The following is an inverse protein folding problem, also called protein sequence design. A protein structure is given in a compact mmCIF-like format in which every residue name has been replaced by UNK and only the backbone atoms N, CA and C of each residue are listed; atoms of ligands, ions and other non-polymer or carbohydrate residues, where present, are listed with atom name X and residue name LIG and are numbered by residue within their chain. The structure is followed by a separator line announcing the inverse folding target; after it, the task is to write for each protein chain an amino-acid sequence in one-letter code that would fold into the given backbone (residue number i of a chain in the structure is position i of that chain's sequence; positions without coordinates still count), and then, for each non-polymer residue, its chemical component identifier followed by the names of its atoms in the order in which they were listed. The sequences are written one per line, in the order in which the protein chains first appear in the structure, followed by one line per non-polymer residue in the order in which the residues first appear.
data_IF_399073181722
#
_entry.id   IF_399073181722
#
_cell.length_a   1.000
_cell.length_b   1.000
_cell.length_c   1.000
_cell.angle_alpha   90.00
_cell.angle_beta   90.00
_cell.angle_gamma   90.00
#
_symmetry.space_group_name_H-M   'P 1'
#
loop_
_entity.id
_entity.type
_entity.pdbx_description
1 polymer ?
#
# COMPACT_ATOMS: atom_id res chain seq x y z
N UNK A 1 -4.01 4.75 10.17
CA UNK A 1 -3.38 5.50 11.78
C UNK A 1 -4.58 7.00 11.86
N UNK A 2 -4.90 7.20 10.61
CA UNK A 2 -5.60 8.30 10.41
C UNK A 2 -7.79 8.09 10.77
N UNK A 3 -8.09 8.05 11.77
CA UNK A 3 -9.26 8.32 12.68
C UNK A 3 -10.26 8.44 11.88
N UNK A 4 -10.47 9.43 11.09
CA UNK A 4 -11.67 9.87 9.99
C UNK A 4 -11.68 8.70 8.82
N UNK A 5 -10.36 8.17 8.24
CA UNK A 5 -10.51 7.30 7.51
C UNK A 5 -10.88 5.75 8.09
N UNK A 6 -10.40 5.35 9.19
CA UNK A 6 -10.76 4.66 10.31
C UNK A 6 -12.29 4.42 10.26
N UNK A 7 -12.64 5.64 10.65
CA UNK A 7 -14.77 5.88 10.65
C UNK A 7 -15.02 5.39 9.85
N UNK A 8 -14.78 6.52 8.45
CA UNK A 8 -15.21 6.66 7.01
C UNK A 8 -15.48 4.76 6.43
N UNK A 9 -14.37 3.88 6.94
CA UNK A 9 -14.21 2.82 6.54
C UNK A 9 -14.65 1.62 7.04
N UNK A 10 -15.45 2.61 8.37
CA UNK A 10 -16.03 0.91 8.87
C UNK A 10 -15.13 0.45 9.65
N UNK A 11 -13.75 0.21 10.54
CA UNK A 11 -13.12 -0.62 10.61
C UNK A 11 -13.05 -1.05 11.88
N UNK A 12 -13.82 -0.24 12.91
CA UNK A 12 -14.43 -0.67 14.18
C UNK A 12 -13.27 -0.50 15.29
N UNK A 13 -12.07 0.44 15.02
CA UNK A 13 -11.19 0.80 16.01
C UNK A 13 -10.48 2.30 15.70
N UNK A 14 -9.98 2.60 16.62
CA UNK A 14 -9.37 3.57 16.10
C UNK A 14 -7.91 3.88 16.11
N UNK A 15 -6.47 4.43 15.90
CA UNK A 15 -5.28 5.15 15.62
C UNK A 15 -4.95 4.46 17.34
N UNK A 16 -5.31 4.68 18.02
CA UNK A 16 -5.06 4.80 19.34
C UNK A 16 -5.17 3.00 19.82
N UNK A 17 -5.92 2.60 19.67
CA UNK A 17 -6.03 0.91 19.59
C UNK A 17 -5.02 0.14 18.82
N UNK A 18 -4.40 0.81 18.22
CA UNK A 18 -3.66 0.46 16.96
C UNK A 18 -1.96 0.10 17.86
N UNK A 19 -1.72 1.51 18.31
CA UNK A 19 -0.74 1.72 18.96
C UNK A 19 -0.82 0.71 20.31
N UNK A 20 -1.51 1.27 21.33
CA UNK A 20 -1.99 -0.01 21.83
C UNK A 20 -1.56 -1.52 22.12
N UNK A 21 -2.29 -2.01 20.55
CA UNK A 21 -1.99 -3.32 20.31
C UNK A 21 -0.30 -3.69 19.57
N UNK A 22 0.25 -2.97 18.86
CA UNK A 22 1.69 -2.67 18.88
C UNK A 22 2.66 -2.77 20.31
N UNK A 23 2.27 -1.64 21.16
CA UNK A 23 3.14 -1.78 21.92
C UNK A 23 2.74 -3.18 23.07
N UNK A 24 1.72 -4.10 23.11
CA UNK A 24 1.54 -4.54 23.68
C UNK A 24 2.00 -5.96 23.09
N UNK A 25 1.64 -6.23 21.68
CA UNK A 25 2.89 -7.34 21.11
C UNK A 25 4.25 -7.25 21.77
N UNK A 26 4.91 -6.15 21.31
CA UNK A 26 6.15 -5.60 21.55
C UNK A 26 6.49 -6.39 22.62
N UNK A 27 6.25 -5.64 24.10
CA UNK A 27 6.18 -6.18 25.49
C UNK A 27 5.78 -7.78 25.75
N UNK A 28 5.36 -8.17 24.92
CA UNK A 28 5.58 -9.98 25.09
C UNK A 28 6.51 -10.83 24.09
N UNK A 29 6.88 -9.96 23.51
CA UNK A 29 8.45 -10.33 22.10
C UNK A 29 7.91 -10.79 21.49
N UNK A 30 6.92 -10.68 20.81
CA UNK A 30 6.47 -11.03 19.42
C UNK A 30 7.11 -10.00 18.29
N UNK A 31 7.27 -11.00 17.25
CA UNK A 31 7.59 -10.38 16.05
C UNK A 31 6.22 -9.03 15.88
N UNK A 32 6.73 -7.73 15.60
CA UNK A 32 5.65 -7.22 15.04
C UNK A 32 5.50 -6.75 13.65
N UNK A 33 4.45 -7.32 13.27
CA UNK A 33 3.70 -7.28 11.72
C UNK A 33 2.73 -5.59 11.43
N UNK A 34 2.54 -4.94 10.63
CA UNK A 34 2.34 -3.84 10.48
C UNK A 34 1.62 -4.29 8.88
N UNK A 35 0.30 -4.17 8.08
CA UNK A 35 -0.52 -4.46 7.36
C UNK A 35 -1.51 -2.86 6.95
N UNK A 36 -1.05 -1.71 5.67
CA UNK A 36 -1.60 -0.75 5.50
C UNK A 36 -2.31 -0.90 4.59
N UNK A 37 -3.59 -0.42 4.15
CA UNK A 37 -4.20 -0.42 3.23
C UNK A 37 -4.10 0.81 2.49
N UNK A 38 -4.59 1.10 0.99
CA UNK A 38 -4.15 2.23 0.25
C UNK A 38 -6.01 2.42 -0.21
N UNK A 39 -6.12 3.66 -0.15
CA UNK A 39 -7.45 4.18 -0.95
C UNK A 39 -8.45 3.62 -0.26
N UNK A 40 -8.58 3.42 0.93
CA UNK A 40 -9.94 3.11 1.87
C UNK A 40 -10.95 4.62 1.31
N UNK A 41 -12.03 4.31 1.96
CA UNK A 41 -12.96 5.75 1.67
C UNK A 41 -12.82 6.81 3.00
N UNK A 42 -12.20 7.95 2.34
CA UNK A 42 -11.58 9.40 2.97
C UNK A 42 -10.45 8.95 2.53
N UNK A 43 -9.78 8.28 2.24
CA UNK A 43 -8.06 8.32 1.89
C UNK A 43 -7.83 8.97 0.99
N UNK A 44 -6.56 9.53 1.46
CA UNK A 44 -5.46 10.57 0.87
C UNK A 44 -4.25 10.55 0.57
N UNK A 45 -3.32 10.83 -0.37
CA UNK A 45 -1.97 10.78 -0.03
C UNK A 45 -1.27 11.14 0.86
N UNK A 46 -2.24 11.99 1.76
CA UNK A 46 -1.64 12.55 2.81
C UNK A 46 -1.40 11.87 3.81
N UNK A 47 -2.85 10.81 3.74
CA UNK A 47 -3.48 10.33 4.58
C UNK A 47 -2.39 9.12 4.71
N UNK A 48 -1.87 8.43 3.92
CA UNK A 48 -1.28 7.14 3.53
C UNK A 48 -0.14 7.42 3.85
N UNK A 49 0.39 8.57 3.66
CA UNK A 49 1.76 9.24 3.59
C UNK A 49 2.29 9.49 5.35
N UNK A 50 1.17 9.81 5.93
CA UNK A 50 1.07 9.93 7.62
C UNK A 50 0.55 8.31 7.99
N UNK A 51 -0.06 7.46 7.52
CA UNK A 51 0.48 6.71 8.24
C UNK A 51 1.34 5.36 7.77
N UNK A 52 2.05 5.62 6.72
CA UNK A 52 3.74 5.37 6.55
C UNK A 52 4.59 6.01 7.62
N UNK A 53 4.58 7.08 8.23
CA UNK A 53 5.44 7.65 9.21
C UNK A 53 4.81 7.29 10.62
N UNK A 54 3.91 7.10 10.71
CA UNK A 54 3.69 7.04 11.91
C UNK A 54 3.82 5.09 12.24
N UNK A 55 4.18 3.97 11.20
CA UNK A 55 4.60 2.93 11.25
C UNK A 55 5.75 2.93 11.30
N UNK A 56 6.93 3.84 11.01
CA UNK A 56 8.20 4.08 11.09
C UNK A 56 8.44 4.35 12.44
N UNK A 57 7.64 5.11 13.17
CA UNK A 57 7.70 5.76 14.39
C UNK A 57 7.28 4.33 15.70
N UNK A 58 6.59 3.64 15.26
CA UNK A 58 6.49 2.27 15.57
C UNK A 58 7.15 1.32 15.63
N UNK A 59 8.64 1.47 14.58
CA UNK A 59 9.10 0.22 14.18
C UNK A 59 9.57 -1.06 14.20
N UNK A 60 7.73 -1.40 13.11
CA UNK A 60 7.64 -2.93 13.28
C UNK A 60 8.72 -3.65 12.27
N UNK A 61 8.81 -4.96 12.45
CA UNK A 61 9.87 -5.52 12.02
C UNK A 61 9.80 -5.79 10.44
N UNK A 62 8.13 -6.37 9.96
CA UNK A 62 8.09 -6.32 8.67
C UNK A 62 6.46 -5.18 8.87
N UNK A 63 6.27 -4.82 7.35
CA UNK A 63 5.30 -4.36 6.67
C UNK A 63 4.56 -4.92 5.14
N UNK A 64 3.29 -4.67 5.03
CA UNK A 64 2.94 -5.07 4.05
C UNK A 64 1.82 -3.98 3.56
N UNK A 65 1.93 -3.42 2.07
CA UNK A 65 0.98 -2.55 1.56
C UNK A 65 -0.44 -3.13 0.41
N UNK A 66 -1.61 -2.92 1.05
CA UNK A 66 -2.63 -3.80 0.40
C UNK A 66 -3.18 -2.20 -0.71
N UNK A 67 -3.40 -2.55 -1.73
CA UNK A 67 -4.60 -1.57 -2.27
C UNK A 67 -5.96 -2.03 -2.11
N UNK A 68 -6.68 -1.30 -2.14
CA UNK A 68 -8.34 -1.44 -1.63
C UNK A 68 -8.80 -2.04 -3.15
N UNK A 69 -9.31 -2.96 -2.76
CA UNK A 69 -10.40 -3.57 -4.06
C UNK A 69 -11.93 -4.06 -3.24
N UNK A 70 -12.74 -3.68 -4.28
CA UNK A 70 -14.26 -3.56 -3.86
C UNK A 70 -14.41 -5.56 -4.46
N UNK A 71 -15.33 -5.47 -3.56
CA UNK A 71 -15.26 -7.14 -3.62
C UNK A 71 -16.81 -7.65 -3.49
N UNK A 72 -18.34 -7.78 -4.09
CA UNK A 72 -18.97 -8.81 -4.58
C UNK A 72 -19.90 -8.63 -2.53
N UNK A 73 -20.95 -8.58 -2.35
CA UNK A 73 -21.64 -8.59 -1.01
C UNK A 73 -20.97 -7.53 0.37
N UNK A 74 -20.24 -6.33 0.18
CA UNK A 74 -19.44 -5.95 0.68
C UNK A 74 -20.42 -3.99 0.95
N UNK A 75 -20.37 -3.60 1.83
CA UNK A 75 -20.68 -2.20 1.83
C UNK A 75 -20.08 -1.64 1.33
N UNK A 76 -18.80 -1.69 0.91
CA UNK A 76 -17.73 -0.98 -0.21
C UNK A 76 -18.05 -0.87 -1.28
N UNK A 77 -18.87 -2.11 -2.00
CA UNK A 77 -19.58 -1.83 -3.12
C UNK A 77 -20.78 -1.27 -2.95
N UNK A 78 -21.64 -1.09 -1.85
CA UNK A 78 -22.97 -0.50 -2.13
C UNK A 78 -22.27 0.85 -1.73
N UNK A 79 -21.26 1.44 -1.03
CA UNK A 79 -20.62 3.00 -1.19
C UNK A 79 -20.49 3.38 -2.56
N UNK A 80 -19.69 2.37 -3.21
CA UNK A 80 -19.60 2.49 -5.13
C UNK A 80 -20.76 2.52 -5.64
N UNK A 81 -21.54 1.72 -5.50
CA UNK A 81 -22.97 2.33 -6.02
C UNK A 81 -23.51 3.43 -5.89
N UNK A 82 -23.65 3.67 -4.91
CA UNK A 82 -24.27 4.93 -4.76
C UNK A 82 -23.51 6.39 -4.71
N UNK A 83 -21.82 6.11 -5.45
CA UNK A 83 -20.90 7.49 -5.89
C UNK A 83 -20.56 8.24 -4.45
N UNK A 84 -20.68 7.31 -3.13
CA UNK A 84 -19.84 7.44 -2.03
C UNK A 84 -18.41 7.46 -2.03
N UNK A 85 -18.54 6.12 -2.61
CA UNK A 85 -16.49 6.04 -3.11
C UNK A 85 -16.27 5.56 -4.16
N UNK A 86 -15.07 6.08 -5.01
CA UNK A 86 -14.32 5.88 -5.61
C UNK A 86 -12.98 5.25 -5.83
N UNK A 87 -12.71 3.88 -5.86
CA UNK A 87 -11.40 3.46 -5.76
C UNK A 87 -10.37 3.90 -6.14
N UNK A 88 -9.19 3.65 -6.06
CA UNK A 88 -7.89 4.50 -6.79
C UNK A 88 -7.74 4.07 -8.76
N UNK A 89 -7.29 4.19 -9.29
CA UNK A 89 -6.73 3.77 -10.73
C UNK A 89 -5.32 2.86 -10.57
N UNK A 90 -5.31 1.99 -11.10
CA UNK A 90 -3.72 1.60 -10.97
C UNK A 90 -2.96 2.28 -11.50
N UNK A 91 -2.56 3.11 -11.46
CA UNK A 91 -1.27 4.41 -11.03
C UNK A 91 -1.53 5.41 -10.33
N UNK A 92 -2.79 5.61 -9.60
CA UNK A 92 -2.96 6.49 -8.38
C UNK A 92 -2.36 5.55 -7.42
N UNK A 93 -2.53 3.93 -7.32
CA UNK A 93 -1.89 3.13 -6.06
C UNK A 93 -1.28 2.76 -6.38
N UNK A 94 -0.60 2.68 -7.63
CA UNK A 94 1.23 2.46 -7.80
C UNK A 94 1.77 3.81 -7.31
N UNK A 95 1.20 5.26 -7.75
CA UNK A 95 2.12 6.32 -6.98
C UNK A 95 1.91 6.52 -5.35
N UNK A 96 0.85 6.17 -5.29
CA UNK A 96 0.70 6.03 -3.41
C UNK A 96 1.79 5.14 -2.35
N UNK A 97 1.58 3.83 -3.38
CA UNK A 97 1.96 2.37 -2.83
C UNK A 97 3.73 3.25 -2.71
N UNK A 98 4.03 3.75 -3.73
CA UNK A 98 5.61 3.80 -4.23
C UNK A 98 5.62 4.86 -2.87
N UNK A 99 5.49 6.07 -2.94
CA UNK A 99 5.70 6.92 -1.90
C UNK A 99 5.61 5.96 -0.06
N UNK A 100 4.82 5.26 -0.19
CA UNK A 100 5.05 4.45 1.27
C UNK A 100 5.45 3.65 1.79
N UNK A 101 5.99 2.73 0.26
CA UNK A 101 6.98 1.95 -0.01
C UNK A 101 8.94 2.54 0.53
N UNK A 102 9.03 3.29 -0.45
CA UNK A 102 10.27 4.39 0.34
C UNK A 102 10.25 5.17 1.72
N UNK A 103 9.05 5.70 2.18
CA UNK A 103 9.02 6.02 3.90
C UNK A 103 9.59 4.31 4.63
N UNK A 104 8.72 3.50 4.53
CA UNK A 104 9.40 2.20 4.71
C UNK A 104 10.82 1.55 4.88
N UNK A 105 11.26 1.64 3.38
CA UNK A 105 12.45 0.98 3.20
C UNK A 105 13.41 1.37 3.58
N UNK A 106 13.30 3.03 3.67
CA UNK A 106 14.46 3.93 4.57
C UNK A 106 14.34 3.33 5.98
N UNK A 107 13.67 3.50 6.29
CA UNK A 107 13.16 3.34 7.61
C UNK A 107 13.64 1.98 8.03
N UNK A 108 14.33 0.91 7.08
CA UNK A 108 14.94 -0.33 6.95
C UNK A 108 13.68 -1.61 7.76
N UNK A 109 12.24 -1.46 7.16
CA UNK A 109 11.35 -1.76 7.59
C UNK A 109 11.29 -3.47 6.75
N UNK A 110 11.39 -4.40 7.21
CA UNK A 110 11.22 -5.28 5.90
C UNK A 110 9.73 -5.22 5.31
N UNK A 111 9.39 -5.00 3.75
CA UNK A 111 8.30 -4.77 3.40
C UNK A 111 8.02 -6.06 2.52
N UNK A 112 7.52 -7.18 3.78
CA UNK A 112 7.50 -8.51 3.19
C UNK A 112 6.26 -8.96 1.89
N UNK A 113 4.88 -7.87 1.45
CA UNK A 113 4.60 -7.70 0.50
C UNK A 113 3.75 -6.62 0.36
N UNK A 114 3.89 -6.55 -0.72
CA UNK A 114 2.65 -5.25 -1.67
C UNK A 114 1.96 -5.93 -2.77
N UNK A 115 0.96 -5.19 -2.87
CA UNK A 115 -0.10 -5.78 -3.88
C UNK A 115 -0.69 -7.28 -2.89
N UNK A 116 -2.15 -7.87 -3.27
CA UNK A 116 -2.70 -8.38 -2.66
C UNK A 116 -2.33 -10.02 -3.32
N UNK A 117 -2.51 -11.13 -2.73
CA UNK A 117 -2.35 -12.43 -3.65
C UNK A 117 -3.67 -12.96 -3.98
N UNK A 118 -3.41 -13.44 -5.40
CA UNK A 118 -4.47 -13.94 -6.08
C UNK A 118 -4.68 -15.40 -5.02
N UNK A 119 -6.51 -15.65 -4.79
CA UNK A 119 -7.01 -16.69 -4.28
C UNK A 119 -8.01 -16.94 -5.33
N UNK A 120 -8.48 -18.05 -5.20
CA UNK A 120 -9.90 -18.14 -5.40
C UNK A 120 -11.36 -17.12 -5.38
N UNK A 121 -10.56 -16.09 -4.47
CA UNK A 121 -12.27 -14.70 -4.33
C UNK A 121 -11.37 -13.57 -5.19
N UNK A 122 -9.83 -13.54 -4.82
CA UNK A 122 -9.26 -12.45 -5.15
C UNK A 122 -8.46 -13.05 -6.54
N UNK A 123 -9.06 -13.03 -8.22
CA UNK A 123 -8.58 -13.18 -9.08
C UNK A 123 -9.06 -12.00 -10.65
N UNK A 124 -8.53 -12.31 -11.58
CA UNK A 124 -9.47 -11.45 -12.58
C UNK A 124 -11.29 -12.34 -12.80
N UNK A 125 -11.63 -13.03 -12.98
CA UNK A 125 -12.51 -13.77 -12.67
C UNK A 125 -13.19 -14.33 -11.98
N UNK A 126 -12.89 -13.42 -10.51
CA UNK A 126 -13.18 -13.22 -9.01
C UNK A 126 -14.45 -12.48 -8.93
N UNK A 127 -14.77 -12.47 -7.49
CA UNK A 127 -15.67 -11.61 -6.59
C UNK A 127 -15.32 -9.83 -7.03
N UNK A 128 -13.94 -9.78 -7.24
CA UNK A 128 -13.47 -8.18 -7.72
C UNK A 128 -14.76 -7.51 -8.81
N UNK A 129 -15.52 -6.80 -8.27
CA UNK A 129 -16.65 -5.94 -8.89
C UNK A 129 -15.43 -4.53 -9.53
N UNK A 130 -14.74 -3.79 -8.75
CA UNK A 130 -13.66 -2.59 -8.96
C UNK A 130 -12.31 -2.54 -8.40
N UNK A 131 -12.11 -1.33 -8.16
CA UNK A 131 -10.48 -1.26 -7.49
C UNK A 131 -9.23 -1.81 -8.50
N UNK A 132 -7.83 -1.67 -7.64
CA UNK A 132 -7.03 -1.93 -8.62
C UNK A 132 -6.15 -3.36 -7.87
N UNK A 133 -6.62 -4.44 -8.72
CA UNK A 133 -6.29 -5.74 -8.68
C UNK A 133 -4.90 -6.28 -9.88
N UNK A 134 -4.12 -6.66 -9.28
CA UNK A 134 -2.78 -6.37 -10.36
C UNK A 134 -1.89 -7.37 -10.21
N UNK A 135 -2.09 -8.50 -10.28
CA UNK A 135 -1.26 -9.91 -10.14
C UNK A 135 0.05 -9.57 -9.62
N UNK A 136 1.16 -9.12 -10.33
CA UNK A 136 2.72 -7.93 -10.44
C UNK A 136 2.19 -6.69 -10.04
N UNK A 137 1.35 -6.57 -8.88
CA UNK A 137 1.76 -5.03 -8.18
C UNK A 137 2.70 -4.71 -7.44
N UNK A 138 3.47 -5.86 -6.57
CA UNK A 138 4.60 -4.92 -6.38
C UNK A 138 5.91 -4.62 -7.45
N UNK A 139 5.80 -5.61 -8.39
CA UNK A 139 6.93 -5.37 -9.78
C UNK A 139 6.94 -3.82 -10.49
N UNK A 140 4.92 -3.36 -10.13
CA UNK A 140 4.92 -2.09 -11.17
C UNK A 140 4.92 -0.91 -10.46
N UNK A 141 5.35 -1.12 -8.72
CA UNK A 141 5.47 -0.55 -7.83
C UNK A 141 7.22 -0.02 -7.85
N UNK A 142 7.92 -1.47 -8.00
CA UNK A 142 9.34 -1.29 -7.81
C UNK A 142 9.60 -0.82 -9.37
N UNK A 143 9.54 -1.17 -10.14
CA UNK A 143 9.69 -0.62 -11.96
C UNK A 143 9.31 0.68 -11.89
N UNK A 144 8.64 1.49 -11.30
CA UNK A 144 8.29 2.91 -11.50
C UNK A 144 9.65 3.62 -10.37
N UNK A 145 9.64 2.64 -9.28
CA UNK A 145 10.76 3.55 -8.12
C UNK A 145 12.17 2.99 -9.28
N UNK A 146 12.29 2.13 -9.92
CA UNK A 146 13.91 2.20 -10.51
C UNK A 146 13.72 3.42 -11.60
N UNK A 147 12.51 3.42 -12.51
CA UNK A 147 12.86 4.09 -13.30
C UNK A 147 12.89 5.32 -12.73
N UNK A 148 12.47 6.29 -11.83
CA UNK A 148 12.65 7.58 -11.31
C UNK A 148 13.83 7.53 -10.71
N UNK A 149 14.68 6.75 -10.42
CA UNK A 149 16.05 6.53 -9.94
C UNK A 149 16.77 6.99 -11.04
N UNK A 150 16.65 5.92 -12.48
CA UNK A 150 17.38 6.48 -13.46
C UNK A 150 17.35 7.36 -14.10
N UNK A 151 15.60 7.92 -14.55
CA UNK A 151 15.55 9.51 -14.86
C UNK A 151 16.57 10.15 -14.13
N UNK A 152 16.67 10.48 -12.64
CA UNK A 152 17.18 11.38 -11.56
C UNK A 152 18.89 11.56 -12.23
N UNK A 153 19.33 9.95 -12.77
CA UNK A 153 20.66 9.86 -12.96
C UNK A 153 20.77 10.29 -14.33
N UNK A 154 19.80 10.29 -15.21
CA UNK A 154 20.40 11.05 -16.56
C UNK A 154 20.04 12.30 -16.73
N UNK A 155 19.62 12.78 -15.71
CA UNK A 155 19.22 14.29 -15.98
C UNK A 155 19.80 15.33 -16.74
N UNK A 156 21.39 14.76 -16.64
CA UNK A 156 22.43 15.97 -17.22
C UNK A 156 23.26 15.27 -17.98
N UNK A 157 22.57 13.77 -18.24
CA UNK A 157 23.61 13.00 -19.02
C UNK A 157 23.54 12.78 -20.56
N UNK A 158 24.62 13.51 -21.47
CA UNK A 158 24.70 13.60 -22.96
C UNK A 158 25.70 12.37 -23.39
N UNK A 159 25.29 11.36 -24.06
CA UNK A 159 25.68 10.03 -24.48
C UNK A 159 25.08 9.29 -24.65
N UNK A 160 25.69 8.08 -25.12
CA UNK A 160 25.28 6.21 -25.41
C UNK A 160 24.87 6.23 -24.06
N UNK A 161 24.04 5.18 -22.99
CA UNK A 161 23.67 4.67 -21.92
C UNK A 161 23.64 3.21 -22.27
N UNK A 162 24.18 2.44 -21.32
CA UNK A 162 23.64 1.20 -21.02
C UNK A 162 23.33 0.82 -19.79
N UNK A 163 21.84 -0.11 -20.06
CA UNK A 163 21.50 -0.44 -18.52
C UNK A 163 21.54 -1.74 -18.60
N UNK A 164 22.54 -2.09 -17.21
CA UNK A 164 22.19 -3.49 -16.91
C UNK A 164 21.83 -3.86 -16.19
N UNK A 165 20.98 -5.08 -16.40
CA UNK A 165 19.61 -5.17 -15.25
C UNK A 165 19.71 -7.07 -14.97
N UNK A 166 18.81 -7.41 -13.79
CA UNK A 166 19.35 -8.64 -13.78
C UNK A 166 18.60 -9.75 -14.65
N UNK A 167 18.04 -10.34 -15.48
CA UNK A 167 17.27 -11.19 -16.41
C UNK A 167 15.91 -11.59 -15.44
N UNK A 168 16.24 -11.93 -14.33
CA UNK A 168 15.26 -12.59 -13.40
C UNK A 168 14.19 -11.09 -12.89
N UNK A 169 14.76 -10.23 -13.14
CA UNK A 169 13.81 -8.77 -12.53
C UNK A 169 12.92 -8.45 -13.96
#
# INVERSE_FOLDING_TARGET
FDDAVLKKSNRGHSAAAVYDACRLIKEYGFTLGIQLMIGLPGDSLESCIYSARETVKIAPEIARLYPTIIIEDTELLEMYRRGEYSPLTLDEAVAVTKEMYRILDAAGINIIRVGLKSTDIINEDGAITGGTYHPAFRQLVESSIAREEIEKQLTDFEGNLAVLCNPQN
#
